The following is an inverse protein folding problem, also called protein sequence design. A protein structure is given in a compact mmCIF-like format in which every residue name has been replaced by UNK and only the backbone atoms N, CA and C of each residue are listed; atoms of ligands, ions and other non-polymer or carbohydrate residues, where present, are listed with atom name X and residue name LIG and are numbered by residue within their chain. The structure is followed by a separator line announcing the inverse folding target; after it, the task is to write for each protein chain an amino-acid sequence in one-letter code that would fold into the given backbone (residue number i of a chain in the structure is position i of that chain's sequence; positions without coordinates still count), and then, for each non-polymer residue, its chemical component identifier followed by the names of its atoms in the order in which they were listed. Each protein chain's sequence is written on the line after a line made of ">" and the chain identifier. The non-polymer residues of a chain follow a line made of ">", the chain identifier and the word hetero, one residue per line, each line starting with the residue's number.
data_IF_933423305501
#
_entry.id   IF_933423305501
#
_cell.length_a   1.000
_cell.length_b   1.000
_cell.length_c   1.000
_cell.angle_alpha   90.00
_cell.angle_beta   90.00
_cell.angle_gamma   90.00
#
_symmetry.space_group_name_H-M   'P 1'
#
loop_
_entity.id
_entity.type
_entity.pdbx_description
1 polymer ?
#
# COMPACT_ATOMS: atom_id res chain seq x y z
N UNK A 1 19.56 -10.82 -1.74
CA UNK A 1 18.44 -9.81 -1.30
C UNK A 1 17.54 -10.02 -2.08
N UNK A 2 16.52 -10.25 -1.48
CA UNK A 2 14.97 -10.40 -2.36
C UNK A 2 14.43 -9.36 -2.40
N UNK A 3 13.43 -9.37 -3.10
CA UNK A 3 12.24 -8.50 -3.48
C UNK A 3 11.43 -7.93 -2.48
N UNK A 4 11.19 -6.66 -1.88
CA UNK A 4 10.61 -6.12 -1.11
C UNK A 4 9.32 -6.25 -1.26
N UNK A 5 8.57 -7.83 -1.15
CA UNK A 5 6.96 -7.92 -2.15
C UNK A 5 5.91 -7.29 -1.15
N UNK A 6 6.44 -7.01 0.38
CA UNK A 6 5.24 -6.80 1.61
C UNK A 6 5.72 -6.01 2.99
N UNK A 7 5.50 -5.09 2.91
CA UNK A 7 5.43 -4.11 4.26
C UNK A 7 4.33 -3.71 4.96
N UNK A 8 4.37 -3.42 6.40
CA UNK A 8 2.99 -3.28 6.87
C UNK A 8 1.66 -3.30 6.06
N UNK A 9 1.37 -4.60 5.90
CA UNK A 9 0.44 -5.10 4.61
C UNK A 9 0.34 -4.24 3.81
N UNK A 10 1.28 -3.42 3.19
CA UNK A 10 1.83 -2.88 1.94
C UNK A 10 1.83 -3.87 0.96
N UNK A 11 1.63 -4.67 0.01
CA UNK A 11 1.60 -5.07 -1.20
C UNK A 11 2.63 -4.24 -1.86
N UNK A 12 3.98 -4.44 -2.26
CA UNK A 12 4.69 -3.34 -3.18
C UNK A 12 5.68 -4.50 -4.43
N UNK A 13 4.98 -3.68 -6.17
CA UNK A 13 5.73 -4.38 -6.82
C UNK A 13 5.91 -3.51 -7.40
N UNK A 14 7.93 -4.39 -7.80
CA UNK A 14 8.45 -2.97 -8.40
C UNK A 14 7.99 -3.38 -10.30
N UNK A 15 8.23 -2.11 -11.15
CA UNK A 15 7.86 -2.35 -12.35
C UNK A 15 8.63 -1.18 -13.38
N UNK A 16 9.07 -1.33 -14.26
CA UNK A 16 9.64 -0.52 -15.58
C UNK A 16 9.36 0.45 -15.76
N UNK A 17 8.02 0.89 -15.22
CA UNK A 17 7.16 2.36 -15.05
C UNK A 17 7.01 3.00 -14.05
N UNK A 18 7.55 2.03 -13.12
CA UNK A 18 7.27 2.58 -11.62
C UNK A 18 6.75 1.78 -10.14
N UNK A 19 6.83 1.88 -9.28
CA UNK A 19 6.21 1.19 -8.22
C UNK A 19 4.64 1.33 -7.80
N UNK A 20 3.92 -0.02 -7.97
CA UNK A 20 2.68 -0.16 -7.83
C UNK A 20 2.70 -0.81 -6.36
N UNK A 21 1.62 -0.04 -5.43
CA UNK A 21 1.17 -0.39 -4.11
C UNK A 21 0.23 -0.49 -4.00
N UNK A 22 -0.14 -1.89 -3.52
CA UNK A 22 -1.50 -2.64 -3.13
C UNK A 22 -1.66 -3.10 -1.67
N UNK A 23 -2.96 -2.65 -1.27
CA UNK A 23 -3.81 -3.39 0.39
C UNK A 23 -4.07 -4.67 -0.12
N UNK A 24 -4.92 -4.86 -1.08
CA UNK A 24 -5.70 -6.08 -1.68
C UNK A 24 -5.67 -7.14 -0.44
N UNK A 25 -4.62 -7.96 -0.30
CA UNK A 25 -4.31 -8.94 0.26
C UNK A 25 -4.65 -8.77 2.11
N UNK A 26 -4.11 -7.37 2.27
CA UNK A 26 -4.15 -6.68 3.94
C UNK A 26 -5.43 -6.69 4.01
N UNK A 27 -6.76 -6.47 3.31
CA UNK A 27 -8.26 -6.03 2.97
C UNK A 27 -8.60 -7.79 3.41
N UNK A 28 -8.09 -8.41 2.54
CA UNK A 28 -8.88 -9.83 2.73
C UNK A 28 -8.46 -10.87 3.56
N UNK A 29 -7.57 -10.20 4.18
CA UNK A 29 -7.40 -10.94 5.76
C UNK A 29 -8.04 -10.02 6.89
N UNK A 30 -8.35 -8.97 6.90
CA UNK A 30 -8.79 -7.98 7.80
C UNK A 30 -10.55 -8.74 7.69
N UNK A 31 -11.43 -8.34 6.37
CA UNK A 31 -12.58 -8.70 6.36
C UNK A 31 -12.88 -10.24 6.50
N UNK A 32 -12.16 -11.42 6.43
CA UNK A 32 -11.85 -12.53 6.52
C UNK A 32 -11.84 -12.83 8.12
N UNK A 33 -11.25 -12.04 8.71
CA UNK A 33 -10.70 -11.73 10.26
C UNK A 33 -12.67 -11.37 11.08
N UNK A 34 -13.05 -10.26 10.72
CA UNK A 34 -14.50 -9.71 11.13
C UNK A 34 -15.66 -10.56 10.28
N UNK A 35 -15.24 -11.97 9.55
CA UNK A 35 -16.26 -12.27 9.02
C UNK A 35 -17.45 -11.39 8.03
N UNK A 36 -16.49 -10.43 7.48
CA UNK A 36 -17.19 -9.43 6.57
C UNK A 36 -17.22 -9.51 4.96
N UNK A 37 -16.53 -11.26 4.51
CA UNK A 37 -16.45 -11.46 2.90
C UNK A 37 -17.80 -11.57 2.82
N UNK A 38 -19.09 -11.27 3.12
CA UNK A 38 -20.67 -11.38 2.34
C UNK A 38 -21.18 -10.16 2.06
N UNK A 39 -20.13 -9.09 2.87
CA UNK A 39 -20.30 -7.70 3.23
C UNK A 39 -20.33 -6.58 1.45
N UNK A 40 -21.68 -5.81 1.59
CA UNK A 40 -21.44 -5.09 -0.30
C UNK A 40 -20.38 -4.50 0.26
N UNK A 41 -19.43 -4.37 -0.51
CA UNK A 41 -18.67 -2.92 -1.04
C UNK A 41 -19.30 -1.76 -1.06
N UNK A 42 -18.38 -0.95 -0.12
CA UNK A 42 -18.80 0.80 -0.34
C UNK A 42 -17.99 1.63 -1.66
N UNK A 43 -18.98 1.80 -2.99
CA UNK A 43 -18.51 2.46 -3.94
C UNK A 43 -17.45 3.70 -3.65
N UNK A 44 -17.20 4.11 -1.82
CA UNK A 44 -16.42 5.15 -1.83
C UNK A 44 -15.31 5.13 -2.42
N UNK A 45 -14.44 5.74 -3.69
CA UNK A 45 -13.68 5.70 -4.22
C UNK A 45 -12.30 6.44 -3.01
N UNK A 46 -11.36 5.93 -3.31
CA UNK A 46 -10.09 6.70 -2.66
C UNK A 46 -10.01 7.48 -3.47
N UNK A 47 -9.18 8.94 -2.86
CA UNK A 47 -8.70 9.76 -3.24
C UNK A 47 -7.63 9.36 -4.22
N UNK A 48 -7.96 9.95 -5.27
CA UNK A 48 -7.11 9.62 -6.76
C UNK A 48 -5.58 10.08 -6.78
N UNK A 49 -5.76 11.19 -5.71
CA UNK A 49 -4.56 12.69 -5.90
C UNK A 49 -4.04 13.36 -5.20
N UNK A 50 -3.25 11.80 -4.20
CA UNK A 50 -2.00 12.70 -3.82
C UNK A 50 -0.88 11.83 -4.07
N UNK A 51 -0.09 12.52 -5.24
CA UNK A 51 1.01 11.80 -5.58
C UNK A 51 1.78 11.73 -4.90
N UNK A 52 2.61 10.76 -4.40
CA UNK A 52 4.26 10.85 -3.46
C UNK A 52 4.85 11.61 -3.99
N UNK A 53 4.36 13.36 -3.67
CA UNK A 53 5.84 13.90 -4.14
C UNK A 53 6.34 14.23 -3.19
N UNK A 54 7.99 14.39 -3.63
CA UNK A 54 9.21 14.26 -2.94
C UNK A 54 8.64 15.74 -1.96
N UNK A 55 8.68 15.68 -0.98
CA UNK A 55 9.15 16.66 -0.29
C UNK A 55 10.22 17.52 0.16
N UNK A 56 9.69 18.69 -0.28
CA UNK A 56 10.99 19.72 -0.59
C UNK A 56 11.64 20.08 0.54
N UNK A 57 10.60 19.84 1.71
CA UNK A 57 11.44 20.51 3.12
C UNK A 57 11.28 19.89 3.49
N UNK A 58 11.19 18.30 3.28
CA UNK A 58 11.46 17.07 4.52
C UNK A 58 12.88 16.68 4.81
N UNK A 59 13.05 15.80 5.77
CA UNK A 59 14.15 15.55 6.21
C UNK A 59 14.69 14.26 5.51
N UNK A 60 15.93 14.22 5.00
CA UNK A 60 16.02 12.93 4.21
C UNK A 60 16.12 11.58 5.03
N UNK A 61 15.65 10.84 4.68
CA UNK A 61 15.00 9.33 5.48
C UNK A 61 16.41 8.87 5.68
N UNK A 62 16.73 7.61 5.90
CA UNK A 62 18.07 6.77 5.88
C UNK A 62 17.15 5.52 5.65
N UNK A 63 17.24 5.26 4.47
CA UNK A 63 16.32 3.56 4.12
C UNK A 63 16.95 2.55 5.20
N UNK A 64 18.05 2.50 5.82
CA UNK A 64 18.12 1.28 6.70
C UNK A 64 18.50 1.55 7.74
N UNK A 65 17.47 2.53 8.48
CA UNK A 65 17.08 2.89 9.85
C UNK A 65 15.96 2.13 9.65
N UNK A 66 15.11 1.40 9.00
CA UNK A 66 13.37 0.98 9.23
C UNK A 66 13.17 -0.27 8.29
#
# INVERSE_FOLDING_TARGET
>A
MGEFTFFLGLQVKQKLDGIFISQDKYIDEILRKFKYTDVKPANTPMDKEKALLKDSDGDDVDVHLY
#
